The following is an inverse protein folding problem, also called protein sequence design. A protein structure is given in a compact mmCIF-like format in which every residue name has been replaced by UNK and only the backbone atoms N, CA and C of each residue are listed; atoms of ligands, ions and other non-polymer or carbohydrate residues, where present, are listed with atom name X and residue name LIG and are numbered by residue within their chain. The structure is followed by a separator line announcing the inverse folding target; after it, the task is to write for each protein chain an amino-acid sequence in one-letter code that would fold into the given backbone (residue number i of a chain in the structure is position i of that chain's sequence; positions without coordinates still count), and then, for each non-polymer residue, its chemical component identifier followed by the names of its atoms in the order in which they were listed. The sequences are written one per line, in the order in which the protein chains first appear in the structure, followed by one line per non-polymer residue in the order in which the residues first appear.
data_IF_813309170848
#
_entry.id   IF_813309170848
#
_cell.length_a   1.000
_cell.length_b   1.000
_cell.length_c   1.000
_cell.angle_alpha   90.00
_cell.angle_beta   90.00
_cell.angle_gamma   90.00
#
_symmetry.space_group_name_H-M   'P 1'
#
loop_
_entity.id
_entity.type
_entity.pdbx_description
1 polymer ?
#
# COMPACT_ATOMS: atom_id res chain seq x y z
N UNK A 1 0.19 -20.61 11.71
CA UNK A 1 1.54 -20.79 11.63
C UNK A 1 1.90 -21.97 10.59
N UNK A 2 2.32 -22.99 11.10
CA UNK A 2 2.26 -24.22 10.02
C UNK A 2 1.76 -24.32 8.48
N UNK A 3 0.54 -23.91 8.33
CA UNK A 3 0.22 -23.68 7.35
C UNK A 3 0.42 -22.53 6.34
N UNK A 4 0.57 -21.63 7.27
CA UNK A 4 0.77 -20.29 6.21
C UNK A 4 2.08 -20.41 5.96
N UNK A 5 3.10 -20.94 6.63
CA UNK A 5 4.71 -21.34 6.17
C UNK A 5 4.65 -22.02 5.33
N UNK A 6 4.16 -23.12 4.93
CA UNK A 6 4.21 -24.23 4.50
C UNK A 6 3.82 -24.18 2.91
N UNK A 7 2.77 -23.49 2.64
CA UNK A 7 1.49 -23.61 1.50
C UNK A 7 1.79 -22.29 0.75
N UNK A 8 2.59 -20.73 1.29
CA UNK A 8 2.61 -19.92 0.75
C UNK A 8 1.46 -18.95 0.05
N UNK A 9 0.60 -19.38 0.99
CA UNK A 9 -1.16 -19.09 0.40
C UNK A 9 -1.50 -17.51 0.74
N UNK A 10 -0.23 -17.10 1.83
CA UNK A 10 -0.35 -15.54 1.90
C UNK A 10 0.37 -14.73 0.96
N UNK A 11 1.23 -15.21 0.29
CA UNK A 11 1.92 -14.73 -0.83
C UNK A 11 0.82 -14.93 -2.21
N UNK A 12 0.21 -16.19 -2.50
CA UNK A 12 -1.09 -15.58 -3.69
C UNK A 12 -2.25 -15.15 -3.28
N UNK A 13 -2.55 -15.13 -1.66
CA UNK A 13 -3.25 -13.85 -1.44
C UNK A 13 -2.99 -12.40 -2.19
N UNK A 14 -2.04 -12.32 -1.94
CA UNK A 14 -0.97 -11.05 -1.78
C UNK A 14 -1.43 -10.75 -3.69
N UNK A 15 -0.83 -11.95 -4.39
CA UNK A 15 -0.77 -11.60 -5.52
C UNK A 15 -2.63 -12.07 -6.46
N UNK A 16 -3.18 -12.19 -5.77
CA UNK A 16 -4.35 -11.87 -6.39
C UNK A 16 -4.86 -10.73 -6.27
N UNK A 17 -4.82 -10.25 -5.16
CA UNK A 17 -4.81 -8.88 -4.53
C UNK A 17 -4.31 -7.76 -5.69
N UNK A 18 -3.00 -8.00 -5.33
CA UNK A 18 -2.27 -6.87 -6.76
C UNK A 18 -2.86 -7.18 -7.88
N UNK A 19 -3.11 -8.17 -8.93
CA UNK A 19 -3.31 -8.29 -10.38
C UNK A 19 -4.64 -7.49 -10.31
N UNK A 20 -5.67 -8.46 -9.78
CA UNK A 20 -7.19 -8.02 -10.05
C UNK A 20 -7.31 -6.37 -9.79
N UNK A 21 -6.43 -5.86 -8.73
CA UNK A 21 -6.82 -4.30 -8.12
C UNK A 21 -6.36 -3.66 -9.05
N UNK A 22 -4.81 -3.73 -9.79
CA UNK A 22 -4.41 -3.03 -11.15
C UNK A 22 -5.12 -2.97 -12.20
N UNK A 23 -5.47 -4.46 -12.53
CA UNK A 23 -6.55 -5.10 -13.81
C UNK A 23 -7.72 -4.24 -14.20
N UNK A 24 -8.27 -4.06 -12.49
CA UNK A 24 -10.18 -3.43 -12.49
C UNK A 24 -9.76 -2.22 -13.15
N UNK A 25 -8.49 -1.24 -13.09
CA UNK A 25 -8.61 -0.02 -13.78
C UNK A 25 -8.53 0.21 -15.05
N UNK A 26 -9.16 1.21 -15.86
CA UNK A 26 -9.15 1.78 -16.96
C UNK A 26 -7.98 1.99 -17.44
N UNK A 27 -7.48 1.64 -18.58
CA UNK A 27 -5.87 1.97 -19.15
C UNK A 27 -5.49 3.53 -19.05
N UNK A 28 -6.61 4.31 -19.89
CA UNK A 28 -6.32 5.50 -19.64
C UNK A 28 -6.63 6.27 -18.40
N UNK A 29 -7.59 5.68 -17.75
CA UNK A 29 -7.66 6.43 -15.90
C UNK A 29 -5.96 5.81 -15.58
N UNK A 30 -5.96 4.59 -15.84
CA UNK A 30 -4.38 4.69 -15.05
C UNK A 30 -3.59 5.09 -15.39
N UNK A 31 -3.61 5.87 -16.67
CA UNK A 31 -2.11 6.30 -16.61
C UNK A 31 -2.48 8.01 -16.33
N UNK A 32 -3.59 8.50 -16.45
CA UNK A 32 -4.05 9.73 -15.66
C UNK A 32 -3.76 9.82 -14.53
N UNK A 33 -3.98 8.45 -13.79
CA UNK A 33 -4.51 8.80 -12.26
C UNK A 33 -2.75 8.99 -11.86
N UNK A 34 -1.65 8.05 -12.51
CA UNK A 34 -0.52 7.76 -12.35
C UNK A 34 0.21 8.81 -12.63
N UNK A 35 0.14 9.95 -13.78
CA UNK A 35 0.39 11.07 -13.74
C UNK A 35 0.29 12.10 -12.55
N UNK A 36 -1.07 12.18 -12.34
CA UNK A 36 -1.85 13.18 -11.29
C UNK A 36 -1.68 12.58 -9.80
N UNK A 37 -1.73 11.51 -9.47
CA UNK A 37 -2.17 11.33 -8.03
C UNK A 37 -0.70 10.83 -7.15
N UNK A 38 0.31 10.09 -8.24
CA UNK A 38 1.71 10.06 -8.03
C UNK A 38 2.23 10.76 -7.15
N UNK A 39 2.55 12.48 -7.55
CA UNK A 39 3.07 13.60 -6.91
C UNK A 39 2.66 13.60 -5.61
N UNK A 40 1.19 13.29 -5.57
CA UNK A 40 0.91 13.47 -4.25
C UNK A 40 0.55 12.81 -3.44
N UNK A 41 0.66 11.07 -3.34
CA UNK A 41 1.33 10.32 -2.82
C UNK A 41 2.97 9.99 -2.64
N UNK A 42 3.99 10.62 -3.39
CA UNK A 42 5.45 10.91 -3.00
C UNK A 42 5.40 12.25 -1.85
N UNK A 43 4.56 12.87 -2.12
CA UNK A 43 4.21 13.93 -1.36
C UNK A 43 3.66 13.10 -0.04
N UNK A 44 2.60 12.67 0.18
CA UNK A 44 2.11 12.24 1.39
C UNK A 44 3.33 11.66 2.10
N UNK A 45 4.11 10.54 1.39
CA UNK A 45 5.43 9.85 2.09
C UNK A 45 6.49 11.27 2.14
N UNK A 46 6.47 11.73 1.50
CA UNK A 46 7.44 12.88 1.84
C UNK A 46 7.34 13.26 3.46
N UNK A 47 6.01 13.90 3.73
CA UNK A 47 5.33 14.83 4.92
C UNK A 47 5.12 13.68 6.25
N UNK A 48 4.90 12.72 5.94
CA UNK A 48 4.99 11.59 6.80
C UNK A 48 6.24 11.24 7.28
N UNK A 49 7.37 11.30 6.49
CA UNK A 49 8.76 11.10 6.72
C UNK A 49 9.21 12.82 7.81
N UNK A 50 9.14 13.48 7.15
CA UNK A 50 9.49 14.73 7.89
C UNK A 50 9.05 14.84 9.11
N UNK A 51 7.55 15.36 8.97
CA UNK A 51 6.80 15.10 10.91
C UNK A 51 7.31 14.19 11.34
N UNK A 52 7.33 12.76 10.88
CA UNK A 52 7.48 11.79 11.84
C UNK A 52 8.68 11.73 12.69
N UNK A 53 9.64 12.14 11.54
CA UNK A 53 11.50 12.23 12.27
C UNK A 53 11.20 13.50 12.94
N UNK A 54 9.74 14.99 13.22
CA UNK A 54 10.17 16.05 14.04
C UNK A 54 9.46 15.24 15.72
N UNK A 55 8.37 13.95 15.32
CA UNK A 55 7.84 12.98 16.25
C UNK A 55 9.00 12.64 17.47
N UNK A 56 9.92 11.94 16.26
CA UNK A 56 11.24 11.21 16.45
C UNK A 56 12.35 11.38 17.52
N UNK A 57 12.29 12.67 17.28
CA UNK A 57 13.29 14.11 18.01
C UNK A 57 12.42 14.37 18.96
N UNK A 58 11.21 14.53 19.29
CA UNK A 58 10.40 15.00 20.28
C UNK A 58 10.09 13.97 21.99
N UNK A 59 10.50 12.82 21.19
CA UNK A 59 10.61 11.49 22.30
C UNK A 59 12.16 11.05 22.38
N UNK A 60 13.35 11.52 21.52
CA UNK A 60 14.34 11.10 21.32
C UNK A 60 14.26 9.83 20.79
N UNK A 61 14.07 9.30 19.81
CA UNK A 61 13.75 8.29 19.02
C UNK A 61 14.71 8.82 17.60
N UNK A 62 15.62 8.26 17.04
CA UNK A 62 16.80 8.40 16.02
C UNK A 62 15.47 8.79 14.51
N UNK A 63 15.83 9.91 14.04
CA UNK A 63 15.24 9.82 12.96
C UNK A 63 15.15 9.11 11.79
N UNK A 64 16.56 8.38 11.70
CA UNK A 64 16.82 7.22 10.76
C UNK A 64 15.93 5.82 10.73
N UNK A 65 15.54 5.83 12.24
CA UNK A 65 14.88 4.61 12.97
C UNK A 65 13.29 5.18 12.65
N UNK A 66 12.86 5.99 12.49
CA UNK A 66 11.77 6.56 12.61
C UNK A 66 11.28 6.50 11.39
N UNK A 67 12.14 6.78 10.28
CA UNK A 67 11.94 6.38 8.77
C UNK A 67 11.79 4.93 8.16
N UNK A 68 12.61 3.80 9.27
CA UNK A 68 12.20 3.20 8.55
C UNK A 68 11.69 1.83 9.18
N UNK A 69 11.47 2.18 10.73
CA UNK A 69 10.56 1.34 11.28
C UNK A 69 9.41 1.74 11.54
N UNK A 70 8.89 2.78 11.98
CA UNK A 70 7.53 3.62 11.87
C UNK A 70 6.95 4.27 10.58
N UNK A 71 7.52 4.97 9.75
CA UNK A 71 6.75 5.25 8.51
C UNK A 71 6.82 4.43 7.21
N UNK A 72 7.43 3.32 7.35
CA UNK A 72 7.87 2.78 5.82
C UNK A 72 6.45 1.54 6.11
N UNK A 73 6.64 1.03 7.78
CA UNK A 73 5.02 0.28 7.60
C UNK A 73 3.83 0.64 7.57
N UNK A 74 3.81 1.90 7.86
CA UNK A 74 2.37 2.97 7.65
C UNK A 74 2.03 3.23 6.52
N UNK A 75 3.28 3.40 5.82
CA UNK A 75 2.57 3.89 4.39
C UNK A 75 3.09 2.97 3.76
N UNK A 76 3.30 2.05 3.65
CA UNK A 76 3.60 0.38 3.18
C UNK A 76 2.36 -0.34 2.42
N UNK A 77 0.95 0.27 2.58
CA UNK A 77 0.11 -0.34 2.23
C UNK A 77 -0.88 -1.73 3.17
N UNK A 78 -0.54 -1.20 3.93
CA UNK A 78 -0.98 -2.08 5.30
C UNK A 78 -0.55 -3.26 5.60
N UNK A 79 -0.94 -4.57 6.60
CA UNK A 79 -0.52 -5.73 6.81
C UNK A 79 -0.16 -6.49 5.81
N UNK A 80 -0.81 -7.31 4.79
CA UNK A 80 -0.53 -7.53 3.69
C UNK A 80 0.85 -7.20 2.81
N UNK A 81 0.67 -5.67 2.25
CA UNK A 81 1.23 -5.28 0.98
C UNK A 81 2.42 -4.26 1.61
N UNK A 82 2.24 -3.90 3.16
CA UNK A 82 3.42 -3.32 3.82
C UNK A 82 4.19 -4.04 4.49
N UNK A 83 3.23 -4.14 6.31
CA UNK A 83 3.95 -5.03 7.37
C UNK A 83 5.05 -6.08 6.70
N UNK A 84 4.36 -7.33 5.97
CA UNK A 84 4.67 -8.55 5.83
C UNK A 84 6.08 -8.27 4.95
N UNK A 85 5.99 -7.61 3.69
CA UNK A 85 7.23 -7.88 3.20
C UNK A 85 8.32 -7.19 3.61
N UNK A 86 7.96 -5.87 4.42
CA UNK A 86 9.04 -5.11 5.13
C UNK A 86 9.76 -5.55 6.17
N UNK A 87 9.13 -6.84 7.12
CA UNK A 87 9.04 -7.77 7.83
C UNK A 87 10.72 -8.81 7.46
N UNK A 88 9.96 -9.09 6.26
CA UNK A 88 11.16 -9.88 5.70
C UNK A 88 12.27 -9.07 5.11
N UNK A 89 12.19 -8.13 4.53
CA UNK A 89 13.21 -7.20 3.65
C UNK A 89 14.31 -6.57 5.01
N UNK A 90 13.37 -6.08 6.20
CA UNK A 90 14.45 -5.94 7.48
C UNK A 90 15.55 -7.10 8.29
N UNK A 91 14.41 -8.42 7.64
CA UNK A 91 15.37 -9.79 8.64
C UNK A 91 16.13 -9.77 7.82
N UNK A 92 16.36 -10.31 6.07
CA UNK A 92 17.21 -9.99 5.54
C UNK A 92 18.44 -9.09 5.93
N UNK A 93 18.10 -7.92 6.31
CA UNK A 93 19.13 -6.98 6.28
C UNK A 93 20.08 -6.61 7.31
N UNK A 94 19.28 -7.43 8.27
CA UNK A 94 19.74 -7.51 9.96
C UNK A 94 19.91 -9.12 10.16
N UNK A 95 19.64 -9.98 9.76
CA UNK A 95 19.61 -11.09 10.14
C UNK A 95 19.10 -11.76 11.26
N UNK A 96 18.17 -10.61 11.71
CA UNK A 96 17.01 -11.22 12.84
C UNK A 96 15.92 -11.88 12.38
N UNK A 97 14.78 -12.48 13.35
CA UNK A 97 13.84 -12.75 13.10
C UNK A 97 12.69 -11.90 12.39
N UNK A 98 12.10 -12.36 11.37
CA UNK A 98 10.88 -11.49 10.65
C UNK A 98 9.92 -11.16 11.71
N UNK A 99 9.60 -11.90 12.92
CA UNK A 99 8.43 -12.10 13.74
C UNK A 99 8.58 -10.89 14.49
N UNK A 100 9.97 -10.37 14.97
CA UNK A 100 9.87 -9.45 15.52
C UNK A 100 9.80 -7.94 14.87
N UNK A 101 10.14 -7.90 13.70
CA UNK A 101 9.65 -7.15 12.81
C UNK A 101 8.48 -6.60 12.62
N UNK A 102 7.87 -8.09 12.04
CA UNK A 102 6.26 -7.75 12.29
C UNK A 102 5.49 -7.60 12.94
N UNK A 103 5.97 -8.10 14.44
CA UNK A 103 5.02 -7.73 15.69
C UNK A 103 5.15 -6.35 15.77
N UNK A 104 6.32 -5.48 15.61
CA UNK A 104 6.72 -3.93 16.31
C UNK A 104 5.86 -3.46 15.08
N UNK A 105 5.87 -3.63 13.40
CA UNK A 105 5.26 -2.90 12.70
C UNK A 105 4.00 -3.18 12.36
N UNK A 106 3.05 -4.05 13.01
CA UNK A 106 2.04 -4.36 13.29
C UNK A 106 1.09 -3.22 14.44
N UNK A 107 2.17 -3.56 15.03
CA UNK A 107 1.30 -2.35 16.30
C UNK A 107 1.22 -1.15 16.40
N UNK A 108 2.45 -0.55 15.34
CA UNK A 108 2.39 0.44 14.86
C UNK A 108 1.83 1.37 13.87
N UNK A 109 1.33 -0.04 12.82
CA UNK A 109 0.27 0.28 12.13
C UNK A 109 -1.33 0.48 12.61
N UNK A 110 -1.07 -0.45 13.66
CA UNK A 110 -2.72 -0.70 14.10
C UNK A 110 -3.13 0.56 14.84
N UNK A 111 -1.96 1.64 15.66
CA UNK A 111 -1.90 2.66 15.90
C UNK A 111 -2.16 4.01 14.64
N UNK A 112 -1.54 3.77 13.98
CA UNK A 112 -2.08 4.52 13.04
C UNK A 112 -3.15 4.62 12.28
N UNK A 113 -3.69 3.29 12.08
CA UNK A 113 -4.56 3.59 11.39
C UNK A 113 -5.96 4.06 12.46
N UNK A 114 -5.76 3.57 14.09
CA UNK A 114 -7.13 4.00 14.76
C UNK A 114 -6.62 5.68 14.45
N UNK A 115 -5.36 5.91 14.54
CA UNK A 115 -5.49 8.10 13.95
C UNK A 115 -5.70 7.93 13.45
N UNK A 116 -5.91 7.55 11.65
CA UNK A 116 -6.20 7.77 10.43
C UNK A 116 -7.66 7.81 10.40
N UNK A 117 -8.17 7.10 10.67
CA UNK A 117 -9.79 6.68 10.87
C UNK A 117 -10.37 7.76 11.81
N UNK A 118 -10.33 8.31 12.96
CA UNK A 118 -10.00 9.80 13.54
C UNK A 118 -9.93 11.01 12.87
N UNK A 119 -8.74 10.92 12.15
CA UNK A 119 -8.69 12.46 11.49
C UNK A 119 -9.36 12.34 9.93
N UNK A 120 -9.82 11.24 9.46
CA UNK A 120 -10.64 10.93 8.45
C UNK A 120 -12.09 11.78 8.96
N UNK A 121 -11.87 11.45 9.92
CA UNK A 121 -13.83 11.74 10.38
C UNK A 121 -13.56 12.92 10.84
N UNK A 122 -12.74 13.74 11.15
CA UNK A 122 -12.36 15.29 11.33
C UNK A 122 -12.18 15.83 10.01
N UNK A 123 -11.44 15.18 9.24
CA UNK A 123 -11.56 15.64 7.75
C UNK A 123 -13.01 16.21 7.25
N UNK A 124 -13.58 15.01 7.37
CA UNK A 124 -15.03 15.06 6.27
C UNK A 124 -16.19 16.28 7.60
N UNK A 125 -15.68 16.28 8.84
CA UNK A 125 -16.48 16.76 9.06
C UNK A 125 -15.97 18.82 8.98
N UNK A 126 -14.70 18.97 8.82
CA UNK A 126 -13.82 20.29 8.42
C UNK A 126 -14.88 20.59 6.94
N UNK A 127 -14.95 19.25 5.73
CA UNK A 127 -15.81 19.44 4.79
C UNK A 127 -16.64 20.10 4.76
N UNK A 128 -17.10 19.44 5.75
CA UNK A 128 -18.95 20.00 6.10
C UNK A 128 -19.10 21.56 6.26
N UNK A 129 -18.26 22.12 6.61
CA UNK A 129 -17.87 23.48 7.27
C UNK A 129 -17.65 24.61 5.96
N UNK A 130 -18.36 25.98 6.05
CA UNK A 130 -19.29 26.69 4.59
C UNK A 130 -17.64 27.21 4.24
N UNK A 131 -16.54 26.58 5.18
CA UNK A 131 -14.89 27.19 4.63
C UNK A 131 -14.23 26.00 4.02
N UNK A 132 -14.56 24.96 4.06
CA UNK A 132 -14.65 23.61 3.78
C UNK A 132 -14.92 23.04 2.52
N UNK A 133 -15.74 23.43 1.86
CA UNK A 133 -17.02 23.29 0.91
C UNK A 133 -15.78 23.38 -0.01
N UNK A 134 -14.89 24.77 -0.52
CA UNK A 134 -14.16 24.50 -1.72
C UNK A 134 -12.69 23.35 -1.26
N UNK A 135 -12.74 22.39 -0.40
CA UNK A 135 -11.44 21.45 -0.54
C UNK A 135 -11.93 20.23 -0.38
N UNK A 136 -13.56 19.98 -0.11
CA UNK A 136 -14.10 18.69 -0.70
C UNK A 136 -14.42 18.28 -2.12
N UNK A 137 -14.62 17.45 -2.59
CA UNK A 137 -15.26 16.96 -3.53
C UNK A 137 -16.23 16.31 -3.15
N UNK A 138 -17.08 16.02 -2.25
CA UNK A 138 -18.06 15.53 -1.82
C UNK A 138 -18.17 14.00 -2.94
N UNK A 139 -17.10 13.25 -2.85
CA UNK A 139 -17.03 12.42 -3.09
C UNK A 139 -16.33 12.15 -4.72
N UNK A 140 -16.26 13.20 -5.24
CA UNK A 140 -15.36 12.89 -6.53
C UNK A 140 -13.72 13.39 -6.33
N UNK A 141 -12.91 12.70 -6.57
CA UNK A 141 -11.67 12.88 -6.55
C UNK A 141 -10.83 14.28 -7.20
N UNK A 142 -11.44 14.52 -8.34
CA UNK A 142 -10.74 15.62 -9.36
C UNK A 142 -11.29 16.45 -9.56
N UNK A 143 -11.36 18.12 -9.09
CA UNK A 143 -11.89 19.08 -9.46
C UNK A 143 -12.60 19.31 -10.94
N UNK A 144 -11.84 18.66 -12.06
CA UNK A 144 -12.62 18.82 -13.40
C UNK A 144 -12.75 17.31 -13.94
N UNK A 145 -13.91 16.80 -13.30
CA UNK A 145 -14.36 15.47 -13.10
C UNK A 145 -15.17 15.11 -14.85
N UNK A 146 -15.56 16.21 -15.17
CA UNK A 146 -16.14 16.07 -16.48
C UNK A 146 -15.20 15.08 -17.66
N UNK A 147 -14.07 15.38 -17.49
CA UNK A 147 -13.20 14.30 -18.30
C UNK A 147 -13.61 12.97 -18.14
N UNK A 148 -13.46 12.57 -16.64
CA UNK A 148 -13.86 11.19 -16.08
C UNK A 148 -14.62 10.41 -16.13
N UNK A 149 -15.79 10.53 -16.40
CA UNK A 149 -16.71 10.04 -16.41
C UNK A 149 -17.29 9.75 -17.99
N UNK A 150 -16.57 10.13 -18.64
CA UNK A 150 -16.82 9.76 -20.11
C UNK A 150 -15.44 8.54 -20.15
N UNK A 151 -14.46 8.42 -19.07
CA UNK A 151 -13.84 7.16 -19.48
C UNK A 151 -14.54 6.36 -18.87
N UNK A 152 -14.85 6.22 -17.53
CA UNK A 152 -15.82 5.37 -17.32
C UNK A 152 -16.55 4.39 -18.13
N UNK A 153 -16.81 4.10 -19.41
CA UNK A 153 -17.22 3.24 -19.98
C UNK A 153 -16.85 1.47 -19.33
N UNK A 154 -18.38 1.22 -18.29
CA UNK A 154 -18.36 -0.01 -17.98
C UNK A 154 -18.15 -0.86 -19.12
N UNK A 155 -17.46 -1.70 -19.44
CA UNK A 155 -17.15 -2.25 -20.43
C UNK A 155 -18.33 -3.74 -19.52
N UNK A 156 -20.02 -4.16 -20.60
CA UNK A 156 -20.26 -5.01 -20.02
C UNK A 156 -19.85 -6.32 -20.27
N UNK A 157 -18.68 -6.92 -19.98
CA UNK A 157 -18.17 -7.79 -20.21
C UNK A 157 -18.96 -8.91 -19.61
N UNK A 158 -19.38 -10.21 -20.24
CA UNK A 158 -20.09 -11.12 -19.29
C UNK A 158 -18.88 -12.62 -19.19
N UNK A 159 -18.87 -12.72 -18.08
CA UNK A 159 -17.18 -13.41 -17.76
C UNK A 159 -17.98 -14.55 -17.30
N UNK A 160 -17.50 -16.20 -17.62
CA UNK A 160 -17.57 -16.63 -16.98
C UNK A 160 -16.86 -17.60 -16.04
N UNK A 161 -17.26 -18.79 -15.43
CA UNK A 161 -16.09 -19.36 -14.17
C UNK A 161 -14.71 -19.40 -14.76
N UNK A 162 -14.87 -19.66 -16.13
CA UNK A 162 -13.48 -20.34 -16.84
C UNK A 162 -12.58 -18.69 -16.55
N UNK A 163 -13.27 -17.91 -16.72
CA UNK A 163 -11.97 -16.43 -16.73
C UNK A 163 -11.51 -16.24 -15.29
N UNK A 164 -12.61 -16.65 -14.55
CA UNK A 164 -11.92 -15.83 -13.25
C UNK A 164 -10.87 -17.10 -12.52
N UNK A 165 -11.33 -18.16 -13.49
CA UNK A 165 -10.06 -19.79 -13.01
C UNK A 165 -9.03 -18.97 -14.18
N UNK A 166 -9.00 -18.10 -15.07
CA UNK A 166 -7.78 -17.87 -15.77
C UNK A 166 -6.83 -17.24 -14.92
N UNK A 167 -8.29 -15.93 -14.26
CA UNK A 167 -7.27 -14.64 -13.29
C UNK A 167 -6.87 -15.37 -12.26
N UNK A 168 -6.77 -16.78 -11.34
CA UNK A 168 -6.01 -17.56 -10.79
C UNK A 168 -4.75 -17.64 -11.63
N UNK A 169 -4.68 -18.21 -12.61
CA UNK A 169 -3.69 -18.40 -13.06
C UNK A 169 -2.56 -16.99 -13.38
N UNK A 170 -3.25 -16.16 -14.18
CA UNK A 170 -2.82 -15.01 -14.10
C UNK A 170 -2.25 -14.46 -13.09
N UNK A 171 -2.79 -14.52 -12.29
CA UNK A 171 -2.07 -13.86 -10.49
C UNK A 171 -0.60 -14.58 -10.27
N UNK A 172 -0.89 -16.14 -10.68
CA UNK A 172 -0.03 -16.64 -10.59
C UNK A 172 1.66 -16.56 -11.47
N UNK A 173 0.96 -16.57 -12.47
CA UNK A 173 2.13 -16.01 -13.78
C UNK A 173 2.49 -14.92 -13.45
N UNK A 174 2.06 -13.99 -13.03
CA UNK A 174 2.79 -12.28 -12.61
C UNK A 174 3.51 -12.55 -11.74
N UNK A 175 3.13 -13.52 -10.12
CA UNK A 175 3.76 -13.60 -9.01
C UNK A 175 5.45 -14.44 -9.70
N UNK A 176 5.15 -15.34 -10.28
CA UNK A 176 6.60 -16.23 -10.69
C UNK A 176 7.71 -15.41 -11.70
N UNK A 177 6.60 -14.71 -12.75
CA UNK A 177 7.86 -13.29 -13.38
C UNK A 177 8.54 -12.65 -12.24
N UNK A 178 7.38 -11.84 -11.24
CA UNK A 178 7.78 -11.22 -10.22
C UNK A 178 8.95 -11.46 -9.10
N UNK A 179 8.92 -12.50 -9.13
CA UNK A 179 10.08 -13.21 -8.37
C UNK A 179 11.54 -13.91 -8.82
N UNK A 180 11.53 -14.16 -10.84
CA UNK A 180 12.58 -14.35 -11.21
C UNK A 180 12.98 -12.86 -11.40
N UNK A 181 12.31 -12.02 -11.77
CA UNK A 181 12.66 -10.43 -12.17
C UNK A 181 13.75 -10.32 -10.51
N UNK A 182 12.77 -10.42 -9.50
CA UNK A 182 13.90 -9.99 -8.38
C UNK A 182 15.28 -10.54 -8.11
N UNK A 183 15.65 -11.69 -8.67
CA UNK A 183 16.36 -12.79 -8.80
C UNK A 183 17.47 -12.14 -10.20
N UNK A 184 16.89 -11.90 -10.91
CA UNK A 184 17.51 -11.70 -12.13
C UNK A 184 18.01 -10.43 -12.33
N UNK A 185 17.33 -9.36 -11.58
CA UNK A 185 17.21 -8.12 -11.89
C UNK A 185 18.44 -7.03 -10.34
N UNK A 186 19.58 -7.50 -10.61
CA UNK A 186 20.12 -7.27 -9.60
C UNK A 186 21.01 -6.02 -9.81
N UNK A 187 20.59 -4.71 -9.17
CA UNK A 187 21.22 -3.54 -9.15
C UNK A 187 22.53 -3.44 -8.56
N UNK A 188 23.29 -2.86 -9.32
CA UNK A 188 25.00 -2.85 -9.17
C UNK A 188 24.55 -1.89 -7.74
N UNK A 189 25.77 -2.67 -6.76
CA UNK A 189 25.84 -1.80 -5.40
C UNK A 189 26.54 -0.18 -6.03
N UNK A 190 25.98 0.71 -5.96
CA UNK A 190 26.52 2.00 -5.87
C UNK A 190 26.82 2.87 -4.22
N UNK A 191 28.03 3.81 -4.39
CA UNK A 191 28.18 4.00 -3.12
C UNK A 191 27.50 5.63 -3.63
N UNK A 192 27.04 6.07 -2.55
CA UNK A 192 26.42 7.21 -1.95
C UNK A 192 26.30 8.24 -1.15
N UNK A 193 27.51 9.61 -0.86
CA UNK A 193 27.98 9.69 0.60
C UNK A 193 28.43 8.72 0.98
N UNK A 194 29.67 7.79 0.72
CA UNK A 194 30.83 7.18 1.67
C UNK A 194 29.57 5.53 2.04
N UNK A 195 28.23 5.46 1.81
CA UNK A 195 27.92 4.09 1.90
C UNK A 195 27.40 3.30 0.87
N UNK A 196 28.11 2.27 1.12
CA UNK A 196 27.70 1.57 -0.14
C UNK A 196 25.86 0.85 0.03
N UNK A 197 25.03 1.32 -1.14
CA UNK A 197 23.78 1.70 -0.96
C UNK A 197 23.65 -0.22 -1.99
N UNK A 198 22.74 -0.88 -1.64
CA UNK A 198 22.49 -1.90 -2.03
C UNK A 198 20.89 -1.78 -2.40
N UNK A 199 20.51 -2.22 -3.47
CA UNK A 199 18.86 -1.53 -3.76
C UNK A 199 18.33 -3.03 -4.52
N UNK A 200 17.51 -3.85 -3.21
CA UNK A 200 16.97 -4.72 -3.75
C UNK A 200 15.45 -4.52 -3.69
N UNK A 201 14.85 -5.24 -4.86
CA UNK A 201 13.56 -4.76 -5.54
C UNK A 201 12.72 -6.25 -4.78
N UNK A 202 12.03 -5.78 -4.35
CA UNK A 202 10.82 -7.02 -3.93
C UNK A 202 10.27 -7.66 -4.69
N UNK A 203 10.01 -9.08 -4.91
CA UNK A 203 9.40 -9.47 -6.11
C UNK A 203 8.14 -8.52 -6.38
N UNK A 204 6.85 -8.54 -5.21
CA UNK A 204 5.62 -7.75 -5.48
C UNK A 204 5.78 -6.78 -6.40
N UNK A 205 7.58 -5.66 -5.59
CA UNK A 205 7.16 -4.35 -6.55
C UNK A 205 7.10 -4.60 -8.00
N UNK A 206 8.54 -5.67 -8.26
CA UNK A 206 8.38 -6.38 -9.86
C UNK A 206 6.81 -6.68 -10.06
N UNK A 207 6.33 -7.43 -9.68
CA UNK A 207 4.79 -8.30 -10.12
C UNK A 207 4.27 -6.61 -10.00
N UNK A 208 4.47 -5.64 -9.27
CA UNK A 208 2.88 -4.57 -9.47
C UNK A 208 3.41 -3.65 -11.13
N UNK A 209 4.75 -3.76 -11.02
CA UNK A 209 5.00 -2.91 -12.33
C UNK A 209 4.80 -4.02 -13.51
N UNK A 210 4.75 -5.34 -13.53
CA UNK A 210 4.92 -6.04 -14.86
C UNK A 210 2.92 -5.95 -15.08
N UNK A 211 2.22 -5.88 -13.98
CA UNK A 211 0.93 -6.27 -14.12
C UNK A 211 0.33 -4.63 -15.06
N UNK A 212 1.10 -3.36 -14.44
CA UNK A 212 0.57 -2.28 -14.98
C UNK A 212 1.36 -2.14 -16.45
N UNK A 213 2.43 -2.92 -16.44
CA UNK A 213 2.40 -2.65 -17.82
C UNK A 213 1.95 -3.44 -18.68
N UNK A 214 1.63 -4.47 -18.22
CA UNK A 214 0.51 -5.39 -19.31
C UNK A 214 -0.97 -4.58 -18.98
N UNK A 215 -1.28 -4.33 -18.47
CA UNK A 215 -2.65 -3.40 -18.28
C UNK A 215 -2.30 -2.16 -19.59
N UNK A 216 -1.50 -1.60 -19.57
CA UNK A 216 -1.28 -0.21 -20.01
C UNK A 216 -0.97 -0.92 -21.36
N UNK A 217 -0.24 -1.77 -21.43
CA UNK A 217 -0.21 -2.12 -23.10
C UNK A 217 -1.25 -2.42 -23.68
N UNK A 218 -2.21 -3.23 -23.26
CA UNK A 218 -3.26 -3.96 -23.46
C UNK A 218 -3.20 -5.66 -24.23
N UNK A 219 -2.35 -5.87 -23.92
CA UNK A 219 -2.21 -7.25 -24.08
C UNK A 219 -3.07 -8.43 -23.28
N UNK A 220 -3.66 -8.17 -22.10
CA UNK A 220 -4.53 -8.64 -21.29
C UNK A 220 -6.21 -8.88 -22.22
N UNK A 221 -7.27 -9.55 -22.69
CA UNK A 221 -8.36 -9.52 -22.95
C UNK A 221 -9.25 -8.91 -21.83
N UNK A 222 -10.15 -8.62 -22.21
CA UNK A 222 -11.28 -7.99 -21.29
C UNK A 222 -11.38 -8.85 -20.20
N UNK A 223 -12.20 -9.99 -20.40
CA UNK A 223 -12.70 -11.12 -20.10
C UNK A 223 -11.98 -11.64 -18.68
N UNK A 224 -10.26 -11.42 -18.83
CA UNK A 224 -9.68 -11.63 -18.59
C UNK A 224 -9.47 -10.73 -17.17
N UNK A 225 -9.53 -9.51 -17.60
CA UNK A 225 -9.21 -8.43 -16.82
C UNK A 225 -10.83 -8.41 -15.61
N UNK A 226 -11.64 -8.93 -16.47
CA UNK A 226 -13.08 -8.16 -15.52
C UNK A 226 -12.25 -10.02 -14.59
N UNK A 227 -12.51 -10.92 -15.15
CA UNK A 227 -12.38 -12.56 -14.01
C UNK A 227 -11.30 -11.79 -13.33
N UNK A 228 -10.34 -11.41 -13.15
CA UNK A 228 -9.09 -11.28 -12.50
C UNK A 228 -9.59 -10.17 -11.09
N UNK A 229 -10.47 -9.10 -11.43
CA UNK A 229 -10.94 -8.26 -10.48
C UNK A 229 -12.49 -8.73 -9.83
N UNK A 230 -13.41 -9.83 -10.32
CA UNK A 230 -13.89 -10.58 -10.06
C UNK A 230 -13.29 -11.23 -8.75
N UNK A 231 -12.52 -12.44 -9.07
CA UNK A 231 -11.26 -13.32 -8.31
C UNK A 231 -10.71 -12.22 -7.03
N UNK A 232 -10.32 -11.37 -7.26
CA UNK A 232 -9.73 -10.28 -6.36
C UNK A 232 -10.80 -9.69 -5.40
N UNK A 233 -11.85 -9.48 -5.58
CA UNK A 233 -13.24 -9.14 -4.94
C UNK A 233 -13.47 -10.71 -4.08
N UNK A 234 -13.78 -11.66 -4.46
CA UNK A 234 -13.81 -12.89 -4.06
C UNK A 234 -12.97 -12.95 -2.59
N UNK A 235 -11.37 -13.37 -2.70
CA UNK A 235 -10.67 -13.32 -1.55
C UNK A 235 -10.65 -12.15 -0.92
N UNK A 236 -10.95 -10.69 -1.62
CA UNK A 236 -10.98 -10.18 -0.22
C UNK A 236 -12.00 -9.86 -0.04
N UNK A 237 -13.48 -10.57 -0.01
CA UNK A 237 -14.44 -10.30 0.91
C UNK A 237 -14.42 -11.65 1.82
N UNK A 238 -13.70 -12.77 1.40
CA UNK A 238 -13.80 -14.07 1.81
C UNK A 238 -12.72 -14.08 2.86
N UNK A 239 -11.72 -14.27 2.39
CA UNK A 239 -10.59 -14.73 2.54
C UNK A 239 -9.61 -13.46 3.75
N UNK A 240 -9.70 -12.03 3.82
CA UNK A 240 -8.98 -10.95 4.08
C UNK A 240 -10.16 -11.00 5.52
N UNK A 241 -10.39 -10.90 6.30
CA UNK A 241 -10.76 -11.17 7.61
C UNK A 241 -9.98 -12.94 8.40
N UNK A 242 -10.22 -13.74 7.30
CA UNK A 242 -9.56 -15.06 8.33
C UNK A 242 -8.33 -15.13 8.29
N UNK A 243 -7.38 -14.49 7.02
CA UNK A 243 -6.02 -13.97 6.99
C UNK A 243 -5.52 -13.75 8.04
N UNK A 244 -6.45 -11.96 7.99
CA UNK A 244 -6.03 -11.23 9.17
C UNK A 244 -6.47 -11.96 10.66
N UNK A 245 -6.94 -12.33 11.20
CA UNK A 245 -6.83 -12.84 12.36
C UNK A 245 -5.75 -14.30 12.59
N UNK A 246 -5.86 -14.94 11.34
CA UNK A 246 -4.40 -16.12 11.18
C UNK A 246 -3.44 -15.25 11.64
N UNK A 247 -3.37 -13.45 10.57
CA UNK A 247 -1.81 -12.86 10.94
C UNK A 247 -1.63 -12.43 12.65
N UNK A 248 -2.41 -12.25 13.09
CA UNK A 248 -2.55 -11.81 14.12
C UNK A 248 -2.56 -12.54 15.40
N UNK A 249 -2.95 -13.95 15.28
CA UNK A 249 -3.04 -15.21 16.13
C UNK A 249 -1.29 -15.70 16.21
N UNK A 250 -1.12 -15.82 14.98
CA UNK A 250 0.41 -16.75 14.64
C UNK A 250 1.49 -16.25 14.66
N UNK A 251 1.30 -14.27 14.35
CA UNK A 251 2.45 -13.33 13.87
C UNK A 251 2.71 -12.20 14.85
N UNK A 252 1.41 -12.21 15.54
CA UNK A 252 1.50 -10.99 16.40
C UNK A 252 1.71 -11.35 17.98
N UNK A 253 2.77 -10.96 18.44
CA UNK A 253 3.09 -11.17 19.73
C UNK A 253 1.84 -9.96 20.50
N UNK A 254 0.82 -10.49 21.37
CA UNK A 254 0.15 -9.17 22.40
C UNK A 254 0.57 -8.54 23.53
N UNK A 255 1.70 -9.06 23.74
CA UNK A 255 2.59 -8.26 24.80
C UNK A 255 3.39 -6.81 24.19
N UNK A 256 3.98 -7.47 23.13
CA UNK A 256 4.92 -6.34 22.28
C UNK A 256 3.49 -5.20 21.63
N UNK A 257 2.38 -5.75 21.44
CA UNK A 257 1.52 -5.02 20.59
C UNK A 257 0.83 -3.63 22.36
N UNK A 258 0.94 -4.23 23.26
CA UNK A 258 0.62 -3.67 24.33
C UNK A 258 1.63 -2.68 24.78
N UNK A 259 2.95 -3.18 24.57
CA UNK A 259 4.19 -2.58 24.92
C UNK A 259 4.31 -1.28 23.94
N UNK A 260 4.01 -1.55 23.13
CA UNK A 260 4.18 -0.45 21.86
C UNK A 260 3.00 0.70 22.00
N UNK A 261 1.81 0.51 22.53
CA UNK A 261 1.16 1.59 22.86
C UNK A 261 1.45 2.66 24.06
N UNK A 262 2.87 2.98 23.86
CA UNK A 262 3.48 4.22 24.63
C UNK A 262 2.88 5.72 24.35
N UNK A 263 3.26 6.52 25.10
CA UNK A 263 2.86 8.09 24.51
C UNK A 263 3.60 8.67 23.34
N UNK A 264 5.19 8.29 23.28
CA UNK A 264 5.83 8.27 22.51
C UNK A 264 5.65 7.53 20.70
N UNK A 265 5.14 6.76 20.88
CA UNK A 265 4.71 6.00 19.71
C UNK A 265 3.54 6.49 18.95
N UNK A 266 2.42 6.46 20.08
CA UNK A 266 0.97 7.80 19.48
C UNK A 266 1.43 8.82 18.52
N UNK A 267 2.32 9.69 19.70
CA UNK A 267 2.79 10.67 18.96
C UNK A 267 3.24 10.76 17.57
N UNK A 268 4.42 9.76 17.80
CA UNK A 268 5.11 9.59 16.46
C UNK A 268 3.92 9.22 15.15
N UNK A 269 2.99 7.92 15.60
CA UNK A 269 2.18 7.71 14.47
C UNK A 269 1.21 8.64 14.21
N UNK A 270 0.90 9.72 14.98
CA UNK A 270 -0.02 10.86 15.01
C UNK A 270 0.97 11.67 13.77
N UNK A 271 1.94 12.09 14.51
CA UNK A 271 2.66 13.07 13.75
C UNK A 271 3.04 12.54 11.79
N UNK A 272 3.10 11.39 11.82
CA UNK A 272 3.12 10.63 10.50
C UNK A 272 1.69 10.51 9.77
N UNK A 273 1.07 10.58 10.19
CA UNK A 273 -0.93 10.68 10.00
C UNK A 273 -0.54 11.63 9.20
N UNK A 274 -0.58 13.10 10.18
CA UNK A 274 -0.68 14.67 10.10
C UNK A 274 0.37 14.85 8.59
N UNK A 275 1.56 14.90 8.77
CA UNK A 275 2.63 14.73 7.74
C UNK A 275 1.80 14.31 6.40
N UNK A 276 1.38 12.82 6.10
CA UNK A 276 0.95 12.14 5.27
C UNK A 276 -0.15 13.66 4.88
N UNK A 277 -0.92 13.51 5.29
CA UNK A 277 -2.80 14.45 4.98
C UNK A 277 -2.01 15.58 4.58
N UNK A 278 -1.05 16.16 5.16
CA UNK A 278 -0.72 17.65 4.69
C UNK A 278 -0.02 17.41 3.31
N UNK A 279 1.33 16.86 3.26
CA UNK A 279 1.71 16.47 2.13
C UNK A 279 0.90 16.09 0.96
N UNK A 280 0.50 15.01 0.65
CA UNK A 280 -0.83 14.77 -0.20
C UNK A 280 -1.71 15.75 -0.63
N UNK A 281 -2.35 16.21 0.85
CA UNK A 281 -3.60 17.39 0.54
C UNK A 281 -2.78 18.56 -0.60
N UNK A 282 -1.98 19.37 0.33
CA UNK A 282 -0.95 20.19 -0.50
C UNK A 282 -0.85 20.18 -1.89
N UNK A 283 -0.09 19.20 -2.16
CA UNK A 283 0.49 18.47 -3.50
C UNK A 283 -1.07 18.08 -4.57
N UNK A 284 -1.91 17.50 -3.91
CA UNK A 284 -2.79 17.05 -4.37
C UNK A 284 -3.95 17.91 -5.08
N UNK A 285 -3.85 19.18 -4.11
CA UNK A 285 -4.39 20.21 -4.48
C UNK A 285 -3.81 20.93 -5.98
N UNK A 286 -2.89 21.10 -5.72
CA UNK A 286 -2.01 21.78 -6.77
C UNK A 286 -1.48 20.99 -7.99
N UNK A 287 -2.18 19.57 -8.12
CA UNK A 287 -1.85 18.92 -9.12
C UNK A 287 -3.56 18.78 -9.84
N UNK A 288 -4.78 19.15 -9.53
CA UNK A 288 -5.89 19.49 -9.64
C UNK A 288 -6.66 18.62 -8.52
N UNK A 289 -6.47 18.11 -7.45
CA UNK A 289 -7.64 17.06 -6.73
C UNK A 289 -8.44 17.60 -5.67
N UNK A 290 -9.03 17.27 -5.11
CA UNK A 290 -9.86 17.68 -3.69
C UNK A 290 -8.93 17.47 -2.55
N UNK A 291 -8.52 18.13 -1.77
CA UNK A 291 -7.65 17.68 -0.62
C UNK A 291 -8.21 16.79 0.04
N UNK A 292 -9.52 17.19 0.66
CA UNK A 292 -10.47 16.45 1.72
C UNK A 292 -11.72 15.62 0.35
#
# INVERSE_FOLDING_TARGET
KIFMDTTDFLDLFIAVLITGSILSVNRKLLLKAFAGYLPAILAGIVGAILLGMVGGLLVGVEPARVATEYVLPIMGGGTGAGAIPMADIYANATGNDPAKWLSFGLSILTIANIIAIMAAGVLNKIGELSFGKALTGNGELIRNAEDISALEGKEEVKVTQRDIACGLILACAFYVAGNILSKVVQIPEFTLFGSTLKIDIHRFAWMVVLVAIANIAGVIPAELRVGANKLQGYFSKQFLLVIMCGVGIALTDLGELIAAFTFGNVLIAALIVVGAILGSGLVGWLVGFYPI
#
